data_IF_344008358520
#
_entry.id   IF_344008358520
#
_cell.length_a   1.000
_cell.length_b   1.000
_cell.length_c   1.000
_cell.angle_alpha   90.00
_cell.angle_beta   90.00
_cell.angle_gamma   90.00
#
_symmetry.space_group_name_H-M   'P 1'
#
loop_
_entity.id
_entity.type
_entity.pdbx_description
1 polymer ?
#
# COMPACT_ATOMS: atom_id res chain seq x y z
N UNK A 1 34.03 14.67 63.12
CA UNK A 1 34.56 15.71 62.05
C UNK A 1 34.23 15.13 60.42
N UNK A 2 33.86 16.29 59.81
CA UNK A 2 32.91 16.10 58.87
C UNK A 2 33.68 15.76 57.13
N UNK A 3 32.75 14.77 56.58
CA UNK A 3 31.97 15.44 54.55
C UNK A 3 33.03 14.90 53.79
N UNK A 4 33.25 13.90 53.17
CA UNK A 4 32.69 14.74 51.41
C UNK A 4 33.43 13.21 51.02
N UNK A 5 32.22 11.94 50.33
CA UNK A 5 32.80 11.33 49.28
C UNK A 5 32.58 11.90 47.57
N UNK A 6 32.96 12.64 46.99
CA UNK A 6 32.21 13.46 45.68
C UNK A 6 32.64 12.35 44.97
N UNK A 7 30.88 12.14 44.62
CA UNK A 7 30.42 11.26 43.33
C UNK A 7 30.83 11.80 42.27
N UNK A 8 31.55 11.44 41.30
CA UNK A 8 31.92 11.25 39.66
C UNK A 8 30.35 11.51 39.00
N UNK A 9 29.93 12.46 38.95
CA UNK A 9 28.74 12.27 38.01
C UNK A 9 29.38 12.14 36.56
N UNK A 10 29.33 10.58 35.93
CA UNK A 10 29.93 10.62 34.64
C UNK A 10 28.75 10.67 33.53
N UNK A 11 28.78 12.12 33.02
CA UNK A 11 27.63 12.27 32.10
C UNK A 11 28.48 11.57 30.83
N UNK A 12 27.57 10.88 30.51
CA UNK A 12 28.13 10.12 28.99
C UNK A 12 27.10 10.87 27.38
N UNK A 13 28.31 12.14 27.27
CA UNK A 13 28.08 12.90 26.39
C UNK A 13 28.04 11.97 24.93
N UNK A 14 26.33 11.82 24.78
CA UNK A 14 26.13 11.09 23.50
C UNK A 14 26.50 12.58 22.28
N UNK A 15 27.53 12.25 21.69
CA UNK A 15 28.19 13.09 20.61
C UNK A 15 26.95 12.63 19.57
N UNK A 16 26.89 14.12 18.75
CA UNK A 16 25.40 13.92 17.91
C UNK A 16 26.16 13.39 16.74
N UNK A 17 25.92 11.91 16.12
CA UNK A 17 26.35 11.54 14.76
C UNK A 17 25.97 12.47 14.02
N UNK A 18 26.83 12.39 13.14
CA UNK A 18 26.28 13.68 12.04
C UNK A 18 25.38 12.34 11.05
N UNK A 19 24.33 13.22 10.47
CA UNK A 19 23.58 12.32 9.19
C UNK A 19 24.36 11.83 8.13
N UNK A 20 25.12 10.87 8.51
CA UNK A 20 25.19 10.24 7.41
C UNK A 20 23.93 9.73 6.58
N UNK A 21 23.74 10.15 5.47
CA UNK A 21 22.32 9.56 4.21
C UNK A 21 22.36 7.99 4.30
N UNK A 22 21.32 7.74 5.23
CA UNK A 22 21.27 6.27 5.14
C UNK A 22 20.51 5.37 4.01
N UNK A 23 21.01 5.29 3.46
CA UNK A 23 20.23 4.33 2.04
C UNK A 23 19.91 3.10 3.28
N UNK A 24 18.43 3.35 3.40
CA UNK A 24 17.63 2.26 4.49
C UNK A 24 17.12 1.30 3.88
N UNK A 25 17.72 0.01 4.34
CA UNK A 25 17.00 -1.48 4.59
C UNK A 25 16.69 -1.40 6.15
N UNK A 26 15.00 -1.11 6.01
CA UNK A 26 14.67 -0.70 7.47
C UNK A 26 13.81 -2.13 7.55
N UNK A 27 14.00 -2.94 8.32
CA UNK A 27 13.56 -4.38 9.16
C UNK A 27 13.16 -4.15 9.76
N UNK A 28 11.83 -4.13 10.28
CA UNK A 28 11.40 -4.13 11.58
C UNK A 28 10.30 -6.12 12.24
N UNK A 29 11.33 -6.16 13.41
CA UNK A 29 11.38 -7.28 14.06
C UNK A 29 10.83 -7.14 15.48
N UNK A 30 10.65 -5.81 16.07
CA UNK A 30 9.87 -5.73 17.51
C UNK A 30 9.12 -5.64 17.54
N UNK A 31 7.66 -5.72 18.32
CA UNK A 31 6.56 -5.87 18.62
C UNK A 31 5.39 -4.80 18.17
N UNK A 32 6.06 -3.79 18.34
CA UNK A 32 5.59 -2.37 17.50
C UNK A 32 6.09 -1.13 18.02
N UNK A 33 6.27 -0.38 16.05
CA UNK A 33 6.67 0.77 16.30
C UNK A 33 5.70 1.35 15.21
N UNK A 34 5.61 2.67 15.86
CA UNK A 34 4.43 4.12 15.63
C UNK A 34 5.42 5.20 15.08
N UNK A 35 5.55 5.49 13.67
CA UNK A 35 5.96 5.99 13.01
C UNK A 35 5.41 7.25 12.79
N UNK A 36 5.27 8.17 13.10
CA UNK A 36 4.86 10.02 12.88
C UNK A 36 5.94 10.13 12.29
N UNK A 37 5.76 10.29 10.41
CA UNK A 37 5.98 11.87 10.12
C UNK A 37 7.63 11.52 9.60
N UNK A 38 8.10 11.03 8.91
CA UNK A 38 9.53 10.89 8.79
C UNK A 38 9.97 11.36 7.03
N UNK A 39 9.32 12.25 7.03
CA UNK A 39 9.61 13.61 5.95
C UNK A 39 8.86 15.07 5.94
N UNK A 40 8.80 15.57 5.89
CA UNK A 40 7.95 17.05 5.50
C UNK A 40 9.04 17.32 4.62
N UNK A 41 10.56 17.22 4.14
CA UNK A 41 11.42 17.77 3.25
C UNK A 41 11.19 17.28 1.96
N UNK A 42 10.45 18.11 0.88
CA UNK A 42 10.07 17.94 -0.65
C UNK A 42 11.47 17.45 -1.19
N UNK A 43 12.48 17.56 -0.58
CA UNK A 43 14.01 16.84 -1.28
C UNK A 43 14.71 15.65 -0.71
N UNK A 44 14.04 14.67 0.59
CA UNK A 44 14.68 13.83 0.97
C UNK A 44 13.21 12.20 0.68
N UNK A 45 14.05 11.37 -0.43
CA UNK A 45 13.38 10.44 -0.37
C UNK A 45 14.19 9.36 0.40
N UNK A 46 12.71 8.82 1.51
CA UNK A 46 13.42 7.70 2.20
C UNK A 46 12.67 6.64 2.97
N UNK A 47 12.77 5.75 1.78
CA UNK A 47 12.23 4.33 1.82
C UNK A 47 12.72 3.42 0.63
N UNK A 48 14.46 3.61 0.49
CA UNK A 48 14.79 3.61 -1.22
C UNK A 48 14.68 2.13 -1.11
N UNK A 49 13.73 1.64 -1.75
CA UNK A 49 13.95 0.43 -2.39
C UNK A 49 13.42 -0.92 -1.94
N UNK A 50 13.21 -0.73 -0.46
CA UNK A 50 12.47 -2.38 0.33
C UNK A 50 11.93 -1.67 2.33
N UNK A 51 11.19 -2.23 2.02
CA UNK A 51 10.60 -2.23 3.62
C UNK A 51 10.08 -3.97 3.72
N UNK A 52 10.10 -4.59 4.86
CA UNK A 52 9.34 -5.43 5.56
C UNK A 52 9.00 -4.97 7.10
N UNK A 53 7.72 -5.71 7.06
CA UNK A 53 7.24 -5.96 8.43
C UNK A 53 7.21 -7.83 8.64
N UNK A 54 7.92 -7.90 9.42
CA UNK A 54 8.21 -9.61 9.92
C UNK A 54 7.06 -10.07 11.11
N UNK A 55 6.56 -11.17 10.46
CA UNK A 55 5.78 -12.22 11.08
C UNK A 55 5.85 -12.00 12.94
N UNK A 56 4.67 -11.85 13.12
CA UNK A 56 4.80 -11.30 14.89
C UNK A 56 4.46 -9.68 15.67
N UNK A 57 5.43 -8.81 14.25
CA UNK A 57 5.14 -7.22 14.06
C UNK A 57 4.27 -6.84 14.12
N UNK A 58 4.32 -5.38 14.67
CA UNK A 58 3.42 -4.80 13.99
C UNK A 58 3.87 -3.15 13.48
N UNK A 59 3.40 -2.30 12.91
CA UNK A 59 3.77 -1.07 12.31
C UNK A 59 2.32 -0.42 11.95
N UNK A 60 2.36 0.63 12.49
CA UNK A 60 1.38 1.60 12.06
C UNK A 60 1.95 2.73 11.73
N UNK A 61 0.92 2.82 10.17
CA UNK A 61 1.45 4.32 9.45
C UNK A 61 0.46 5.30 10.01
N UNK A 62 0.62 6.36 10.75
CA UNK A 62 -0.05 7.52 11.36
C UNK A 62 0.23 8.25 10.62
N UNK A 63 0.60 8.96 9.57
CA UNK A 63 0.56 9.87 8.36
C UNK A 63 1.04 9.55 7.10
N UNK A 64 1.78 10.68 6.08
CA UNK A 64 2.17 10.77 5.11
C UNK A 64 3.10 9.80 4.56
N UNK A 65 3.19 8.62 4.22
CA UNK A 65 4.76 8.01 3.69
C UNK A 65 4.52 7.83 1.77
N UNK A 66 5.92 8.20 1.68
CA UNK A 66 6.56 7.94 0.06
C UNK A 66 7.06 6.66 0.08
N UNK A 67 7.05 6.22 -0.32
CA UNK A 67 7.73 4.52 -1.03
C UNK A 67 8.10 4.90 -2.14
N UNK A 68 9.62 5.13 -2.22
CA UNK A 68 10.06 5.56 -3.57
C UNK A 68 11.03 4.61 -3.71
N UNK A 69 11.87 4.16 -4.66
CA UNK A 69 12.48 3.57 -5.79
C UNK A 69 13.69 4.18 -6.59
N UNK A 70 14.79 4.30 -6.18
CA UNK A 70 15.53 4.64 -7.27
C UNK A 70 16.43 4.01 -8.14
N UNK A 71 15.72 2.80 -8.04
CA UNK A 71 16.51 1.36 -8.48
C UNK A 71 15.53 0.87 -9.23
N UNK A 72 15.53 -0.42 -10.56
CA UNK A 72 14.99 -1.03 -11.48
C UNK A 72 13.35 -1.93 -10.51
N UNK A 73 13.56 -2.00 -9.47
CA UNK A 73 12.13 -2.74 -8.67
C UNK A 73 12.36 -2.20 -7.37
N UNK A 74 11.69 -1.93 -6.24
CA UNK A 74 11.38 -1.27 -5.21
C UNK A 74 10.07 -2.61 -4.51
N UNK A 75 10.29 -3.24 -3.25
CA UNK A 75 9.39 -4.12 -3.00
C UNK A 75 9.00 -3.74 -1.25
N UNK A 76 7.72 -3.94 -0.84
CA UNK A 76 7.41 -3.70 0.31
C UNK A 76 6.54 -4.65 0.66
N UNK A 77 6.81 -5.92 1.93
CA UNK A 77 6.71 -6.60 2.23
C UNK A 77 5.56 -7.31 3.36
N UNK A 78 4.69 -7.61 3.68
CA UNK A 78 4.03 -7.48 4.95
C UNK A 78 3.68 -8.74 5.29
N UNK A 79 4.69 -9.55 5.72
CA UNK A 79 4.56 -10.96 6.76
C UNK A 79 4.18 -10.60 8.09
N UNK A 80 4.14 -9.28 8.68
CA UNK A 80 3.39 -8.88 10.26
C UNK A 80 2.44 -8.34 9.71
N UNK A 81 1.52 -7.29 10.86
CA UNK A 81 0.73 -6.55 10.65
C UNK A 81 1.02 -4.94 10.18
N UNK A 82 0.80 -4.77 9.23
CA UNK A 82 0.90 -3.33 8.86
C UNK A 82 -0.44 -2.78 8.75
N UNK A 83 -0.66 -1.43 9.74
CA UNK A 83 -1.97 -1.08 10.05
C UNK A 83 -1.56 0.63 9.75
N UNK A 84 -2.65 1.29 9.72
CA UNK A 84 -3.19 2.77 9.25
C UNK A 84 -3.68 3.71 10.38
N UNK A 85 -3.63 4.94 10.21
CA UNK A 85 -4.48 5.75 11.00
C UNK A 85 -5.16 6.54 9.95
N UNK A 86 -6.03 7.40 10.62
CA UNK A 86 -7.55 7.39 10.01
C UNK A 86 -7.25 8.63 9.26
N UNK A 87 -6.38 9.27 9.31
CA UNK A 87 -5.37 10.35 8.22
C UNK A 87 -4.50 10.03 6.91
N UNK A 88 -3.72 9.15 7.17
CA UNK A 88 -2.64 8.44 7.01
C UNK A 88 -2.79 8.39 5.57
N UNK A 89 -1.72 8.46 4.56
CA UNK A 89 -1.71 8.16 3.07
C UNK A 89 -0.22 7.48 2.80
N UNK A 90 -0.28 6.57 2.00
CA UNK A 90 0.57 5.95 1.68
C UNK A 90 0.57 5.74 0.23
N UNK A 91 2.03 6.51 -0.35
CA UNK A 91 2.03 7.14 -1.92
C UNK A 91 2.92 5.98 -2.34
N UNK A 92 2.73 5.72 -3.19
CA UNK A 92 3.46 4.04 -4.10
C UNK A 92 4.57 5.19 -5.60
N UNK A 93 5.42 5.61 -5.09
CA UNK A 93 5.85 6.68 -6.09
C UNK A 93 6.51 7.73 -6.26
N UNK A 94 7.12 8.47 -6.74
CA UNK A 94 7.49 10.09 -6.64
C UNK A 94 7.83 11.14 -8.01
N UNK A 95 6.34 10.85 -8.54
CA UNK A 95 6.38 11.92 -9.60
C UNK A 95 6.41 11.95 -10.96
N UNK A 96 8.00 11.26 -11.30
CA UNK A 96 9.03 11.54 -12.37
C UNK A 96 9.62 10.23 -13.48
N UNK A 97 9.59 9.26 -12.49
CA UNK A 97 10.13 8.55 -13.59
C UNK A 97 9.08 7.07 -13.18
N UNK A 98 8.63 6.24 -14.31
CA UNK A 98 8.01 5.15 -14.23
C UNK A 98 8.68 4.23 -13.83
N UNK A 99 8.72 3.69 -12.13
CA UNK A 99 9.62 2.61 -12.19
C UNK A 99 8.52 1.61 -11.26
N UNK A 100 8.97 0.15 -11.27
CA UNK A 100 8.13 -1.20 -11.43
C UNK A 100 8.01 -0.81 -10.00
N UNK A 101 7.20 -0.95 -8.86
CA UNK A 101 7.07 -1.55 -7.52
C UNK A 101 5.91 -2.58 -7.41
N UNK A 102 6.53 -3.26 -6.05
CA UNK A 102 5.93 -4.86 -5.46
C UNK A 102 5.50 -4.44 -3.88
N UNK A 103 3.94 -4.63 -3.95
CA UNK A 103 3.85 -5.41 -2.60
C UNK A 103 3.78 -7.14 -2.41
N UNK A 104 4.59 -7.21 -1.50
CA UNK A 104 4.82 -8.52 -1.11
C UNK A 104 4.19 -8.69 0.18
N UNK A 105 4.22 -10.90 0.53
CA UNK A 105 4.24 -10.72 2.06
C UNK A 105 3.06 -11.27 1.80
N UNK A 106 2.72 -12.46 3.14
CA UNK A 106 2.01 -13.21 3.30
C UNK A 106 0.46 -12.96 4.30
N UNK A 107 0.45 -11.58 4.78
CA UNK A 107 -0.68 -10.70 5.36
C UNK A 107 -1.23 -9.71 4.87
N UNK A 108 -2.40 -9.20 4.46
CA UNK A 108 -2.34 -8.04 3.79
C UNK A 108 -2.38 -6.67 4.50
N UNK A 109 -1.40 -5.99 3.96
CA UNK A 109 -1.04 -4.65 4.64
C UNK A 109 -2.62 -3.56 4.30
N UNK A 110 -2.91 -3.28 5.74
CA UNK A 110 -3.84 -2.04 5.49
C UNK A 110 -3.73 -0.96 5.72
N UNK A 111 -4.25 0.03 4.76
CA UNK A 111 -3.53 1.24 4.20
C UNK A 111 -4.79 1.84 4.15
N UNK A 112 -4.77 3.08 4.45
CA UNK A 112 -6.63 4.37 4.70
C UNK A 112 -6.54 4.58 3.56
N UNK A 113 -5.67 5.59 2.90
CA UNK A 113 -5.71 6.01 1.80
C UNK A 113 -4.38 5.87 0.82
N UNK A 114 -4.39 5.33 -0.10
CA UNK A 114 -3.73 4.73 -1.18
C UNK A 114 -3.32 5.00 -2.12
N UNK A 115 -2.14 5.75 -2.58
CA UNK A 115 -1.83 6.07 -3.83
C UNK A 115 -0.71 5.41 -4.74
N UNK A 116 -1.21 5.10 -5.71
CA UNK A 116 -0.16 4.23 -6.77
C UNK A 116 -0.02 5.08 -7.97
N UNK A 117 1.34 5.61 -7.81
CA UNK A 117 1.68 6.87 -8.92
C UNK A 117 3.03 6.59 -9.56
N UNK A 118 3.18 6.49 -11.18
CA UNK A 118 4.24 5.91 -12.04
C UNK A 118 4.08 4.85 -11.97
N UNK A 119 4.81 4.04 -13.29
CA UNK A 119 5.39 3.12 -13.49
C UNK A 119 4.19 1.91 -13.25
N UNK A 120 4.80 0.59 -12.87
CA UNK A 120 3.48 -0.71 -13.10
C UNK A 120 3.79 -0.84 -11.89
N UNK A 121 2.59 -1.12 -10.94
CA UNK A 121 2.71 -1.76 -9.62
C UNK A 121 2.38 -3.36 -9.62
N UNK A 122 2.64 -4.18 -9.19
CA UNK A 122 2.67 -5.46 -8.84
C UNK A 122 2.11 -5.72 -7.22
N UNK A 123 1.07 -6.26 -7.06
CA UNK A 123 0.33 -7.18 -6.06
C UNK A 123 0.62 -8.46 -5.65
N UNK A 124 1.62 -8.81 -5.38
CA UNK A 124 2.46 -9.92 -5.43
C UNK A 124 1.92 -10.66 -3.68
N UNK A 125 1.54 -9.64 -2.75
CA UNK A 125 0.84 -10.26 -1.16
C UNK A 125 0.01 -11.14 -1.36
N UNK A 126 0.12 -12.20 -1.02
CA UNK A 126 -0.85 -13.72 -1.21
C UNK A 126 -2.50 -13.52 -0.85
N UNK A 127 -2.46 -12.57 0.44
CA UNK A 127 -3.81 -12.28 0.87
C UNK A 127 -4.27 -10.59 0.18
N UNK A 128 -3.52 -10.14 -0.48
CA UNK A 128 -3.90 -8.93 -1.17
C UNK A 128 -3.33 -7.81 -0.74
N UNK A 129 -4.17 -6.30 -0.69
CA UNK A 129 -4.16 -5.51 -0.25
C UNK A 129 -5.65 -5.37 0.73
N UNK A 130 -5.57 -4.15 1.44
CA UNK A 130 -6.91 -3.54 2.12
C UNK A 130 -6.67 -2.03 2.00
N UNK A 131 -7.82 -1.30 1.13
CA UNK A 131 -7.66 0.04 1.47
C UNK A 131 -9.17 0.43 2.06
N UNK A 132 -9.35 1.45 3.10
CA UNK A 132 -9.99 1.64 3.93
C UNK A 132 -11.04 3.15 3.59
N UNK A 133 -10.54 4.18 2.60
CA UNK A 133 -10.68 4.77 1.97
C UNK A 133 -11.20 5.17 0.54
N UNK A 134 -9.61 5.26 0.24
CA UNK A 134 -9.22 6.03 -1.11
C UNK A 134 -8.48 5.20 -1.77
N UNK A 135 -8.09 4.95 -2.93
CA UNK A 135 -7.20 4.39 -3.96
C UNK A 135 -7.11 5.15 -5.18
N UNK A 136 -5.70 5.59 -5.03
CA UNK A 136 -5.86 6.69 -6.21
C UNK A 136 -4.58 5.88 -7.29
N UNK A 137 -4.91 5.73 -8.73
CA UNK A 137 -4.50 5.17 -9.59
C UNK A 137 -4.03 6.33 -10.53
N UNK A 138 -2.70 6.85 -10.74
CA UNK A 138 -2.38 7.48 -11.71
C UNK A 138 -1.13 6.58 -11.91
N UNK A 139 -0.53 5.63 -11.89
CA UNK A 139 0.95 4.65 -12.29
C UNK A 139 -0.07 3.99 -13.87
N UNK A 140 1.12 3.15 -14.01
CA UNK A 140 0.22 2.26 -15.23
C UNK A 140 -0.41 1.09 -14.69
N UNK A 141 -0.72 0.26 -15.63
CA UNK A 141 -1.33 -1.18 -15.16
C UNK A 141 -0.97 -1.75 -13.44
N UNK A 142 -1.65 -1.67 -12.62
CA UNK A 142 -1.65 -2.44 -11.56
C UNK A 142 -1.63 -4.40 -11.34
N UNK A 143 -0.97 -4.93 -11.36
CA UNK A 143 -1.32 -6.74 -11.46
C UNK A 143 -1.56 -7.08 -10.27
N UNK A 144 -2.43 -7.92 -9.80
CA UNK A 144 -2.65 -9.01 -9.06
C UNK A 144 -2.39 -10.18 -9.21
N UNK A 145 -2.24 -11.10 -8.50
CA UNK A 145 -1.95 -12.46 -8.43
C UNK A 145 -3.40 -13.74 -9.57
N UNK A 146 -4.50 -12.74 -8.98
CA UNK A 146 -5.85 -13.28 -9.67
C UNK A 146 -5.83 -14.78 -9.26
N UNK A 147 -5.46 -15.00 -8.11
CA UNK A 147 -5.27 -16.52 -8.14
C UNK A 147 -6.90 -17.01 -6.87
N UNK A 148 -7.19 -15.91 -6.54
CA UNK A 148 -8.86 -16.03 -5.90
C UNK A 148 -9.55 -14.43 -6.18
N UNK A 149 -11.18 -14.30 -5.64
CA UNK A 149 -11.77 -12.99 -5.81
C UNK A 149 -11.39 -12.16 -4.27
N UNK A 150 -10.72 -12.63 -3.29
CA UNK A 150 -10.88 -11.93 -2.25
C UNK A 150 -9.30 -12.05 -1.73
N UNK A 151 -9.17 -13.26 -1.12
CA UNK A 151 -7.92 -13.56 -1.58
C UNK A 151 -6.97 -12.18 -2.58
N UNK A 152 -5.48 -12.44 -2.88
CA UNK A 152 -4.73 -11.77 -3.73
C UNK A 152 -5.78 -10.62 -4.45
N UNK A 153 -6.30 -9.79 -3.68
CA UNK A 153 -6.89 -8.50 -4.37
C UNK A 153 -6.99 -7.32 -3.85
N UNK A 154 -7.02 -6.69 -4.46
CA UNK A 154 -7.09 -4.78 -4.06
C UNK A 154 -8.76 -4.69 -3.79
N UNK A 155 -8.84 -4.74 -2.20
CA UNK A 155 -9.97 -4.69 -1.32
C UNK A 155 -9.83 -3.54 -0.76
N UNK A 156 -11.18 -2.51 -1.57
CA UNK A 156 -11.68 -1.16 -1.14
C UNK A 156 -12.88 -1.44 -0.14
N UNK A 157 -12.47 -0.98 1.08
CA UNK A 157 -12.94 -1.17 2.51
C UNK A 157 -14.21 0.00 2.76
N UNK A 158 -14.81 0.44 1.91
CA UNK A 158 -15.82 1.33 1.93
C UNK A 158 -16.73 1.33 0.72
N UNK A 159 -18.17 1.78 1.56
CA UNK A 159 -18.94 1.59 0.35
C UNK A 159 -19.19 2.84 -0.01
N UNK A 160 -18.01 4.17 -0.13
CA UNK A 160 -18.12 5.27 -1.08
C UNK A 160 -18.01 4.92 -2.37
N UNK A 161 -18.39 5.70 -3.34
CA UNK A 161 -18.91 5.32 -4.67
C UNK A 161 -17.79 5.93 -5.26
N UNK A 162 -16.91 6.66 -5.21
CA UNK A 162 -16.06 7.38 -5.60
C UNK A 162 -14.29 7.38 -4.79
N UNK A 163 -14.25 6.13 -3.71
CA UNK A 163 -13.20 5.49 -3.52
C UNK A 163 -12.48 5.24 -4.80
N UNK A 164 -12.38 4.42 -5.72
CA UNK A 164 -11.36 4.69 -6.53
C UNK A 164 -11.15 6.10 -7.43
N UNK A 165 -9.96 6.44 -7.24
CA UNK A 165 -9.90 7.93 -8.46
C UNK A 165 -9.25 7.30 -9.39
N UNK A 166 -8.60 7.77 -10.42
CA UNK A 166 -7.66 8.02 -11.47
C UNK A 166 -8.14 8.75 -12.79
N UNK A 167 -6.95 8.62 -13.70
CA UNK A 167 -7.81 8.52 -15.18
C UNK A 167 -7.35 6.98 -15.67
N UNK A 168 -8.50 6.83 -15.64
CA UNK A 168 -8.25 4.83 -16.03
C UNK A 168 -8.18 5.08 -17.99
N UNK A 169 -7.36 4.31 -18.11
CA UNK A 169 -7.18 4.18 -19.72
C UNK A 169 -6.59 2.45 -20.06
N UNK A 170 -6.16 2.60 -21.29
CA UNK A 170 -5.60 1.21 -22.18
C UNK A 170 -4.30 0.90 -20.90
N UNK A 171 -3.54 2.24 -20.40
CA UNK A 171 -2.48 2.09 -20.36
C UNK A 171 -2.49 1.72 -18.46
N UNK A 172 -3.33 2.21 -18.12
CA UNK A 172 -3.78 2.42 -16.83
C UNK A 172 -5.38 2.07 -15.83
N UNK A 173 -5.30 0.54 -15.97
CA UNK A 173 -6.43 0.31 -15.25
C UNK A 173 -5.67 -1.43 -13.73
N UNK A 174 -6.42 -1.96 -13.42
CA UNK A 174 -6.01 -3.12 -12.76
C UNK A 174 -6.72 -4.39 -13.38
N UNK A 175 -5.16 -5.06 -13.59
CA UNK A 175 -5.00 -6.35 -14.33
C UNK A 175 -4.97 -7.08 -13.36
N UNK A 176 -6.53 -7.77 -12.39
CA UNK A 176 -6.41 -8.09 -11.52
C UNK A 176 -8.27 -8.29 -10.87
N UNK A 177 -8.20 -8.38 -9.90
CA UNK A 177 -9.17 -8.72 -8.80
C UNK A 177 -9.22 -7.33 -7.85
N UNK A 178 -10.15 -6.58 -8.50
CA UNK A 178 -10.98 -5.40 -7.53
C UNK A 178 -12.29 -5.98 -6.91
N UNK A 179 -11.70 -5.95 -5.20
CA UNK A 179 -12.98 -6.00 -4.37
C UNK A 179 -13.27 -4.92 -3.51
N UNK A 180 -14.92 -4.30 -3.87
CA UNK A 180 -15.36 -3.44 -3.10
C UNK A 180 -16.51 -4.17 -2.18
N UNK A 181 -16.50 -3.39 -1.00
CA UNK A 181 -18.24 -3.01 -0.21
C UNK A 181 -18.58 -2.12 -1.11
N UNK A 182 -20.33 -2.44 -0.76
CA UNK A 182 -21.21 -1.68 -1.43
C UNK A 182 -22.38 -1.39 -0.86
N UNK A 183 -23.29 -0.30 -0.83
CA UNK A 183 -24.63 0.06 -0.47
C UNK A 183 -25.91 -0.45 -1.75
N UNK A 184 -26.87 -0.61 -1.39
CA UNK A 184 -28.03 -0.87 -2.56
C UNK A 184 -27.94 0.19 -3.11
N UNK A 185 -28.47 -0.13 -3.92
CA UNK A 185 -28.78 1.18 -5.23
C UNK A 185 -27.59 2.55 -5.70
N UNK A 186 -26.49 2.20 -4.98
CA UNK A 186 -25.47 2.82 -5.69
C UNK A 186 -24.61 2.29 -6.67
N UNK A 187 -24.24 3.33 -7.81
CA UNK A 187 -23.20 2.82 -8.80
C UNK A 187 -21.97 3.00 -8.07
N UNK A 188 -21.23 2.04 -9.01
CA UNK A 188 -19.72 1.05 -8.70
C UNK A 188 -18.95 1.16 -10.11
N UNK A 189 -17.85 2.03 -9.94
CA UNK A 189 -17.25 1.67 -11.23
C UNK A 189 -15.83 0.90 -10.68
N UNK A 190 -15.45 -0.19 -11.76
CA UNK A 190 -14.40 -0.89 -11.93
C UNK A 190 -13.45 -0.83 -12.70
N UNK A 191 -12.19 -0.18 -12.18
CA UNK A 191 -11.46 0.02 -13.47
C UNK A 191 -10.34 -0.93 -13.67
N UNK A 192 -10.84 -2.18 -14.02
CA UNK A 192 -10.55 -3.53 -14.50
C UNK A 192 -10.05 -3.70 -15.78
N UNK A 193 -9.09 -4.40 -16.60
CA UNK A 193 -8.70 -4.48 -17.69
C UNK A 193 -7.95 -6.02 -17.59
N UNK A 194 -7.13 -6.29 -18.80
CA UNK A 194 -6.01 -7.33 -19.03
C UNK A 194 -5.18 -6.33 -19.82
N UNK A 195 -3.53 -6.66 -19.77
CA UNK A 195 -2.71 -5.98 -20.28
C UNK A 195 -2.82 -4.40 -20.65
N UNK A 196 -3.12 -4.64 -22.17
CA UNK A 196 -3.42 -3.68 -22.95
C UNK A 196 -4.48 -3.03 -22.62
N UNK A 197 -5.68 -3.92 -22.37
CA UNK A 197 -6.79 -3.36 -22.79
C UNK A 197 -7.61 -3.30 -21.24
N UNK A 198 -8.33 -1.98 -21.43
CA UNK A 198 -8.84 -1.46 -20.47
C UNK A 198 -10.55 -2.25 -20.81
N UNK A 199 -11.45 -2.32 -20.12
CA UNK A 199 -12.83 -3.32 -20.07
C UNK A 199 -13.41 -2.85 -18.45
N UNK A 200 -13.81 -1.51 -18.30
CA UNK A 200 -14.58 -1.02 -17.11
C UNK A 200 -15.41 -1.37 -16.98
N UNK A 201 -16.03 -1.79 -15.70
CA UNK A 201 -17.55 -2.30 -15.62
C UNK A 201 -18.21 -1.17 -14.14
N UNK A 202 -18.64 -1.00 -14.78
CA UNK A 202 -20.07 -0.15 -13.79
C UNK A 202 -21.22 -1.03 -13.47
N UNK A 203 -21.40 -1.40 -12.30
CA UNK A 203 -22.36 -2.11 -11.41
C UNK A 203 -22.64 -1.32 -10.17
N UNK A 204 -24.09 -1.86 -10.25
CA UNK A 204 -25.76 -0.90 -9.56
C UNK A 204 -26.28 -2.15 -8.65
N UNK A 205 -25.61 -2.73 -7.82
CA UNK A 205 -26.39 -3.72 -6.61
C UNK A 205 -27.67 -3.65 -6.12
N UNK A 206 -28.63 -3.99 -6.12
CA UNK A 206 -30.01 -3.88 -5.53
C UNK A 206 -29.69 -4.24 -3.91
N UNK A 207 -28.66 -4.57 -3.62
CA UNK A 207 -29.07 -4.95 -2.11
C UNK A 207 -27.26 -4.52 -1.84
N UNK A 208 -27.03 -4.08 0.16
CA UNK A 208 -25.83 -4.04 -0.13
C UNK A 208 -25.42 -5.18 0.35
N UNK A 209 -23.86 -5.35 -0.23
CA UNK A 209 -22.90 -6.53 -0.43
C UNK A 209 -21.35 -5.98 0.78
N UNK A 210 -21.48 -7.32 1.10
CA UNK A 210 -19.54 -6.87 2.42
C UNK A 210 -18.74 -6.75 1.31
N UNK A 211 -18.44 -7.65 -0.17
CA UNK A 211 -17.56 -7.33 -1.15
C UNK A 211 -18.13 -8.02 -2.45
N UNK A 212 -18.06 -7.08 -3.67
CA UNK A 212 -18.23 -7.76 -4.84
C UNK A 212 -16.89 -7.67 -5.26
N UNK A 213 -16.63 -8.82 -5.97
CA UNK A 213 -14.89 -8.68 -6.97
C UNK A 213 -15.35 -9.31 -8.31
N UNK A 214 -14.44 -8.25 -9.12
CA UNK A 214 -14.60 -8.23 -10.44
C UNK A 214 -13.05 -8.05 -10.94
N UNK A 215 -12.92 -8.88 -12.11
CA UNK A 215 -11.86 -9.10 -12.98
C UNK A 215 -12.41 -9.08 -13.99
N UNK A 216 -11.55 -8.62 -15.49
CA UNK A 216 -11.87 -9.01 -16.58
C UNK A 216 -10.87 -10.37 -17.11
N UNK A 217 -11.75 -11.17 -17.62
CA UNK A 217 -10.94 -12.62 -18.15
C UNK A 217 -11.27 -12.40 -19.80
N UNK A 218 -10.44 -13.13 -20.40
CA UNK A 218 -10.13 -13.17 -21.90
C UNK A 218 -10.69 -14.26 -21.59
N UNK A 219 -12.02 -14.58 -22.76
CA UNK A 219 -12.37 -15.68 -23.43
C UNK A 219 -13.80 -15.95 -22.88
N UNK A 220 -14.46 -17.24 -22.91
CA UNK A 220 -15.49 -17.42 -22.30
C UNK A 220 -15.34 -17.75 -20.96
N UNK A 221 -16.20 -17.22 -20.01
CA UNK A 221 -15.85 -17.59 -18.31
C UNK A 221 -16.56 -18.99 -18.32
N UNK A 222 -15.64 -20.06 -17.35
CA UNK A 222 -16.29 -21.28 -17.11
C UNK A 222 -17.68 -21.51 -16.96
N UNK A 223 -18.50 -22.09 -17.10
CA UNK A 223 -19.51 -21.82 -16.65
C UNK A 223 -19.62 -21.82 -14.66
N UNK A 224 -20.36 -21.11 -14.61
CA UNK A 224 -20.08 -21.26 -13.10
C UNK A 224 -19.28 -20.04 -12.26
N UNK A 225 -18.95 -19.10 -13.00
CA UNK A 225 -18.56 -17.85 -12.01
C UNK A 225 -19.49 -16.45 -12.31
N UNK A 226 -20.39 -16.26 -11.70
CA UNK A 226 -21.22 -15.49 -10.64
C UNK A 226 -20.45 -14.42 -10.18
#
# INVERSE_FOLDING_TARGET
MNIRLGGILLALQIASLPALAQVGHEVYSNPTLQAANRNANANVADFSDYFRVNAGATYTNIGSIYWLNTNTTGTFISNGLYTTGATATDYFGNGTARQAMEINGSLAPLFNNLVFQNGAMNIANSDGITVNRTLTLTNGITTTQRNSPLANSIRVNTASAGAITGDFSDTRHVDGYVSRVMNANTTYDFPVGNAGDYRPLTYRPTAAATFVSVAYQQGTPSQGVT
#
